data_IF_180021819527
#
_entry.id   IF_180021819527
#
_cell.length_a   1.000
_cell.length_b   1.000
_cell.length_c   1.000
_cell.angle_alpha   90.00
_cell.angle_beta   90.00
_cell.angle_gamma   90.00
#
_symmetry.space_group_name_H-M   'P 1'
#
loop_
_entity.id
_entity.type
_entity.pdbx_description
1 polymer ?
#
# COMPACT_ATOMS: atom_id res chain seq x y z
N UNK A 1 38.66 -42.28 -8.87
CA UNK A 1 38.32 -41.82 -7.60
C UNK A 1 37.42 -40.75 -8.30
N UNK A 2 36.40 -40.92 -8.19
CA UNK A 2 35.24 -39.79 -9.19
C UNK A 2 35.03 -38.60 -7.32
N UNK A 3 35.59 -37.22 -8.05
CA UNK A 3 35.68 -36.65 -6.88
C UNK A 3 33.50 -36.08 -6.98
N UNK A 4 33.12 -36.17 -5.67
CA UNK A 4 32.05 -34.95 -5.64
C UNK A 4 31.75 -33.77 -5.40
N UNK A 5 31.57 -32.87 -6.09
CA UNK A 5 31.79 -31.57 -6.54
C UNK A 5 30.10 -31.24 -5.57
N UNK A 6 30.21 -30.86 -4.20
CA UNK A 6 28.62 -30.10 -3.21
C UNK A 6 28.67 -28.53 -4.13
N UNK A 7 27.24 -28.47 -5.00
CA UNK A 7 27.17 -27.18 -4.80
C UNK A 7 26.79 -26.93 -3.99
N UNK A 8 26.82 -26.43 -2.92
CA UNK A 8 25.70 -25.37 -1.95
C UNK A 8 24.95 -24.29 -2.21
N UNK A 9 23.73 -25.13 -2.18
CA UNK A 9 22.86 -23.55 -2.25
C UNK A 9 22.64 -22.44 -1.23
N UNK A 10 23.86 -21.21 -1.37
CA UNK A 10 23.52 -20.48 -0.39
C UNK A 10 22.17 -19.75 -0.54
N UNK A 11 21.20 -20.30 0.17
CA UNK A 11 20.25 -19.65 0.46
C UNK A 11 19.95 -18.14 1.31
N UNK A 12 20.39 -17.01 0.67
CA UNK A 12 20.59 -15.53 0.84
C UNK A 12 19.08 -15.02 1.76
N UNK A 13 18.86 -15.45 3.33
CA UNK A 13 17.99 -15.05 4.28
C UNK A 13 17.89 -13.27 3.78
N UNK A 14 17.42 -12.58 3.46
CA UNK A 14 16.75 -11.82 3.79
C UNK A 14 16.33 -10.78 4.94
N UNK A 15 17.13 -9.84 5.34
CA UNK A 15 16.73 -9.45 6.95
C UNK A 15 15.41 -9.38 6.74
N UNK A 16 14.77 -10.14 8.11
CA UNK A 16 13.44 -9.60 8.46
C UNK A 16 14.05 -7.97 9.43
N UNK A 17 13.02 -7.10 8.45
CA UNK A 17 13.13 -5.36 9.23
C UNK A 17 12.19 -5.31 10.41
N UNK A 18 12.44 -6.28 11.44
CA UNK A 18 10.72 -5.08 12.38
C UNK A 18 11.07 -4.02 12.83
N UNK A 19 9.49 -3.73 13.21
CA UNK A 19 9.14 -2.20 13.46
C UNK A 19 10.72 -1.78 13.83
N UNK A 20 10.51 -0.49 13.57
CA UNK A 20 11.85 0.73 13.69
C UNK A 20 11.37 1.45 14.97
N UNK A 21 11.83 2.11 16.01
CA UNK A 21 11.39 3.00 16.55
C UNK A 21 10.98 4.29 16.11
N UNK A 22 10.78 4.30 15.05
CA UNK A 22 10.08 5.62 13.93
C UNK A 22 8.72 5.37 13.45
N UNK A 23 8.51 3.75 13.42
CA UNK A 23 7.31 3.01 12.78
C UNK A 23 5.68 3.13 13.52
N UNK A 24 5.46 3.53 13.24
CA UNK A 24 3.73 3.93 13.97
C UNK A 24 3.48 2.43 14.53
N UNK A 25 2.91 2.85 15.94
CA UNK A 25 2.37 1.74 16.76
C UNK A 25 1.15 0.87 15.99
N UNK A 26 1.41 -0.10 15.48
CA UNK A 26 0.10 -0.29 14.98
C UNK A 26 -0.84 -1.14 16.13
N UNK A 27 -2.02 -0.84 16.00
CA UNK A 27 -3.22 -1.42 17.19
C UNK A 27 -4.38 -1.90 16.38
N UNK A 28 -4.70 -2.70 16.93
CA UNK A 28 -6.15 -3.00 16.32
C UNK A 28 -6.88 -2.36 16.83
N UNK A 29 -8.08 -2.24 15.66
CA UNK A 29 -9.59 -1.29 15.67
C UNK A 29 -10.30 -1.73 16.56
N UNK A 30 -11.17 -1.61 17.44
CA UNK A 30 -12.61 -2.62 17.94
C UNK A 30 -13.46 -3.45 16.97
N UNK A 31 -13.34 -4.30 17.31
CA UNK A 31 -14.33 -5.46 16.84
C UNK A 31 -14.01 -5.66 14.85
N UNK A 32 -12.97 -5.32 14.35
CA UNK A 32 -12.02 -5.61 12.95
C UNK A 32 -10.96 -6.77 13.49
N UNK A 33 -10.99 -7.28 12.13
CA UNK A 33 -9.74 -7.98 11.74
C UNK A 33 -8.62 -7.15 12.25
N UNK A 34 -7.34 -7.66 12.66
CA UNK A 34 -6.12 -6.93 13.19
C UNK A 34 -5.47 -7.23 11.68
N UNK A 35 -4.61 -6.05 11.27
CA UNK A 35 -4.06 -5.41 9.77
C UNK A 35 -2.77 -6.88 9.86
N UNK A 36 -2.39 -7.77 11.28
CA UNK A 36 -1.61 -8.72 10.74
C UNK A 36 -1.81 -9.81 10.47
N UNK A 37 -3.12 -10.29 11.05
CA UNK A 37 -4.55 -11.30 10.76
C UNK A 37 -4.82 -11.36 9.34
N UNK A 38 -5.12 -9.80 8.80
CA UNK A 38 -5.74 -10.01 7.22
C UNK A 38 -4.43 -10.13 6.92
N UNK A 39 -3.03 -9.57 6.42
CA UNK A 39 -1.95 -10.58 5.90
C UNK A 39 -1.76 -11.55 6.35
N UNK A 40 -1.83 -12.34 6.98
CA UNK A 40 -1.69 -13.64 7.35
C UNK A 40 -2.17 -14.39 6.50
N UNK A 41 -3.68 -14.31 7.05
CA UNK A 41 -4.54 -15.34 6.62
C UNK A 41 -5.10 -14.89 4.99
N UNK A 42 -4.75 -13.99 4.67
CA UNK A 42 -5.31 -13.17 3.43
C UNK A 42 -4.29 -13.63 2.24
N UNK A 43 -3.22 -13.59 2.86
CA UNK A 43 -1.43 -13.25 1.97
C UNK A 43 -0.43 -13.95 2.00
N UNK A 44 -1.00 -14.54 3.49
CA UNK A 44 0.76 -15.39 4.00
C UNK A 44 1.41 -14.41 4.11
N UNK A 45 1.34 -12.73 4.51
CA UNK A 45 2.51 -11.60 4.89
C UNK A 45 2.61 -11.83 6.32
N UNK A 46 3.78 -11.39 6.44
CA UNK A 46 4.35 -10.84 7.75
C UNK A 46 3.82 -9.02 7.86
N UNK A 47 3.39 -8.87 8.84
CA UNK A 47 3.39 -6.71 8.81
C UNK A 47 4.58 -6.34 9.00
N UNK A 48 5.77 -6.97 9.50
CA UNK A 48 6.71 -6.47 9.30
C UNK A 48 7.95 -6.87 8.46
N UNK A 49 8.30 -7.90 8.22
CA UNK A 49 9.31 -8.62 7.86
C UNK A 49 8.65 -8.60 5.96
N UNK A 50 7.65 -8.80 5.50
CA UNK A 50 7.24 -8.23 4.26
C UNK A 50 6.92 -6.77 3.90
N UNK A 51 6.92 -5.94 4.78
CA UNK A 51 7.20 -4.30 4.65
C UNK A 51 8.00 -3.06 3.82
N UNK A 52 7.29 -3.34 2.40
CA UNK A 52 8.26 -2.55 1.39
C UNK A 52 8.46 -1.14 2.15
N UNK A 53 7.64 -0.43 2.33
CA UNK A 53 7.88 1.08 2.72
C UNK A 53 7.46 1.58 4.08
N UNK A 54 8.78 0.76 5.23
CA UNK A 54 9.13 0.55 6.61
C UNK A 54 9.56 2.35 6.74
N UNK A 55 9.15 2.95 7.65
CA UNK A 55 9.49 4.61 8.09
C UNK A 55 11.11 4.08 8.74
N UNK A 56 12.19 4.29 7.77
CA UNK A 56 13.76 4.13 8.62
C UNK A 56 14.30 5.37 9.08
N UNK A 57 13.87 6.51 8.65
CA UNK A 57 14.68 7.08 8.54
C UNK A 57 13.73 8.76 8.85
N UNK A 58 13.07 9.10 7.54
CA UNK A 58 12.14 10.16 8.16
C UNK A 58 10.84 9.78 7.14
N UNK A 59 9.36 10.42 6.98
CA UNK A 59 8.61 10.54 6.62
C UNK A 59 8.94 10.80 4.71
N UNK A 60 9.93 11.74 4.41
CA UNK A 60 10.43 11.90 3.01
C UNK A 60 10.96 10.89 2.49
N UNK A 61 11.88 10.30 2.95
CA UNK A 61 12.76 8.89 2.69
C UNK A 61 12.21 7.65 2.24
N UNK A 62 10.86 7.76 3.10
CA UNK A 62 9.82 6.23 2.87
C UNK A 62 9.21 6.41 1.60
N UNK A 63 9.68 5.06 0.84
CA UNK A 63 9.05 4.68 -0.30
C UNK A 63 8.01 5.16 -0.66
N UNK A 64 7.37 5.27 -1.52
CA UNK A 64 5.68 5.79 -2.16
C UNK A 64 5.50 5.89 -3.41
N UNK A 65 6.27 5.91 -4.43
CA UNK A 65 5.99 5.98 -5.60
C UNK A 65 5.83 4.34 -6.64
N UNK A 66 5.40 4.51 -7.51
CA UNK A 66 5.93 3.31 -8.40
C UNK A 66 5.64 3.59 -9.72
N UNK A 67 6.28 3.06 -10.49
CA UNK A 67 6.52 3.16 -12.14
C UNK A 67 5.46 2.18 -13.15
N UNK A 68 5.07 2.44 -14.13
CA UNK A 68 4.25 0.95 -15.05
C UNK A 68 5.61 0.37 -14.69
N UNK A 69 5.31 -1.64 -14.75
CA UNK A 69 6.21 -2.50 -14.63
C UNK A 69 5.94 -2.92 -16.53
N UNK A 70 5.35 -2.61 -17.21
CA UNK A 70 5.00 -3.42 -18.69
C UNK A 70 3.77 -2.96 -19.39
N UNK A 71 3.37 -3.54 -20.70
CA UNK A 71 2.45 -3.33 -21.39
C UNK A 71 1.21 -3.48 -20.70
N UNK A 72 0.32 -2.36 -21.31
CA UNK A 72 -1.16 -2.46 -20.91
C UNK A 72 -1.68 -1.69 -19.30
N UNK A 73 -2.67 -1.60 -18.99
CA UNK A 73 -2.57 0.12 -17.72
C UNK A 73 -2.37 -0.53 -16.52
N UNK A 74 -2.41 0.28 -15.63
CA UNK A 74 -1.91 0.04 -14.48
C UNK A 74 -3.49 -0.48 -13.87
N UNK A 75 -3.93 -1.08 -12.85
CA UNK A 75 -4.88 -1.02 -12.22
C UNK A 75 -4.54 -1.51 -10.76
N UNK A 76 -5.70 -0.54 -10.38
CA UNK A 76 -5.36 0.06 -8.67
C UNK A 76 -7.12 -0.04 -8.39
N UNK A 77 -7.39 -1.26 -7.01
CA UNK A 77 -8.55 -1.57 -6.90
C UNK A 77 -8.81 -1.84 -5.14
N UNK A 78 -9.85 -1.64 -4.49
CA UNK A 78 -10.30 -2.07 -3.63
C UNK A 78 -10.39 -3.51 -3.44
N UNK A 79 -9.84 -4.77 -2.55
CA UNK A 79 -10.09 -5.85 -2.21
C UNK A 79 -10.72 -5.98 -1.02
N UNK A 80 -10.64 -4.89 -0.07
CA UNK A 80 -11.32 -4.75 1.43
C UNK A 80 -11.79 -3.58 1.79
N UNK A 81 -13.00 -3.28 2.46
CA UNK A 81 -13.07 -2.16 2.58
C UNK A 81 -13.63 -2.57 4.30
N UNK A 82 -12.82 -2.46 5.22
CA UNK A 82 -13.06 -2.32 7.26
C UNK A 82 -13.54 -1.08 7.85
N UNK A 83 -13.48 0.22 6.83
CA UNK A 83 -13.39 1.73 7.59
C UNK A 83 -14.75 2.11 7.56
N UNK A 84 -15.13 3.38 7.48
CA UNK A 84 -16.43 4.16 7.69
C UNK A 84 -17.25 3.79 6.30
N UNK A 85 -18.57 3.70 7.15
CA UNK A 85 -19.96 3.59 6.05
C UNK A 85 -20.05 4.88 5.40
N UNK A 86 -19.09 5.70 5.05
CA UNK A 86 -19.49 6.75 4.32
C UNK A 86 -18.79 6.31 2.84
N UNK A 87 -18.26 7.17 2.13
CA UNK A 87 -18.08 7.31 0.69
C UNK A 87 -16.59 7.48 0.66
N UNK A 88 -15.74 6.35 0.72
CA UNK A 88 -14.64 5.78 0.28
C UNK A 88 -14.30 6.36 -1.32
N UNK A 89 -13.09 7.07 -1.58
CA UNK A 89 -12.64 7.52 -2.91
C UNK A 89 -11.44 6.68 -2.82
N UNK A 90 -10.92 6.48 -4.05
CA UNK A 90 -9.36 6.17 -4.44
C UNK A 90 -8.96 6.45 -5.66
N UNK A 91 -7.88 6.75 -5.75
CA UNK A 91 -7.00 7.19 -6.82
C UNK A 91 -5.43 6.93 -6.90
N UNK A 92 -5.07 7.91 -8.25
CA UNK A 92 -3.49 8.22 -8.40
C UNK A 92 -3.19 9.64 -8.52
N UNK A 93 -1.90 9.54 -8.06
CA UNK A 93 -1.98 11.18 -8.46
C UNK A 93 -0.30 11.36 -9.07
N UNK A 94 -0.10 12.02 -10.14
CA UNK A 94 1.26 12.77 -10.02
C UNK A 94 1.83 13.55 -9.28
N UNK A 95 2.70 13.26 -8.82
CA UNK A 95 4.00 14.39 -8.20
C UNK A 95 4.17 15.34 -9.21
N UNK A 96 3.80 16.56 -8.36
CA UNK A 96 4.74 18.01 -8.71
C UNK A 96 5.94 18.36 -7.76
N UNK A 97 6.48 19.75 -8.16
CA UNK A 97 7.29 20.03 -6.95
C UNK A 97 6.96 20.80 -5.54
N UNK A 98 5.56 21.33 -5.91
CA UNK A 98 5.13 21.76 -4.54
C UNK A 98 3.76 20.59 -3.70
N UNK A 99 4.38 19.88 -2.72
CA UNK A 99 4.43 18.86 -2.29
C UNK A 99 2.12 19.17 -1.88
N UNK A 100 1.87 20.40 -1.69
CA UNK A 100 0.47 20.90 -1.45
C UNK A 100 0.24 20.86 -2.61
N UNK A 101 -0.13 20.29 -3.76
CA UNK A 101 -0.48 20.64 -4.98
C UNK A 101 -0.39 19.41 -6.04
N UNK A 102 -0.38 18.23 -5.38
CA UNK A 102 -0.44 16.78 -6.19
C UNK A 102 -1.33 16.94 -7.33
N UNK A 103 -1.58 16.30 -8.96
CA UNK A 103 -2.33 16.47 -9.75
C UNK A 103 -2.95 15.50 -9.19
N UNK A 104 -3.93 14.75 -8.65
CA UNK A 104 -4.87 13.92 -8.20
C UNK A 104 -5.76 13.38 -9.42
N UNK A 105 -6.46 12.30 -9.17
CA UNK A 105 -7.21 11.65 -10.78
C UNK A 105 -7.85 10.36 -9.78
N UNK A 106 -9.64 10.61 -9.25
CA UNK A 106 -10.06 9.66 -8.97
C UNK A 106 -10.23 8.66 -10.13
N UNK A 107 -10.14 7.25 -9.29
CA UNK A 107 -11.21 5.96 -10.41
C UNK A 107 -11.91 5.20 -9.58
N UNK A 108 -11.95 5.40 -8.45
CA UNK A 108 -13.27 4.64 -7.66
C UNK A 108 -13.85 4.95 -6.58
N UNK A 109 -15.08 5.05 -6.08
CA UNK A 109 -15.60 5.00 -5.18
C UNK A 109 -16.76 3.85 -4.75
N UNK A 110 -16.70 3.82 -3.28
CA UNK A 110 -17.34 2.80 -2.90
C UNK A 110 -18.26 3.57 -1.46
N UNK A 111 -19.24 3.01 -1.00
CA UNK A 111 -20.20 3.06 0.18
C UNK A 111 -20.14 1.52 0.66
N UNK A 112 -19.50 1.26 1.44
CA UNK A 112 -19.43 -0.43 2.39
C UNK A 112 -18.62 -1.18 3.11
N UNK A 113 -19.23 -1.55 3.36
CA UNK A 113 -18.09 -2.51 4.97
C UNK A 113 -18.16 -3.67 4.84
N UNK A 114 -17.33 -4.36 4.63
CA UNK A 114 -16.93 -5.70 5.16
C UNK A 114 -16.91 -6.09 5.94
N UNK A 115 -17.68 -7.24 6.64
CA UNK A 115 -18.00 -7.95 8.34
C UNK A 115 -16.45 -8.39 8.31
N UNK A 116 -16.04 -8.73 9.46
CA UNK A 116 -14.83 -9.88 9.67
C UNK A 116 -15.40 -11.31 9.18
N UNK A 117 -16.61 -11.43 9.02
CA UNK A 117 -17.35 -12.82 8.22
C UNK A 117 -16.94 -12.43 6.82
N UNK A 118 -17.26 -11.80 6.47
CA UNK A 118 -16.86 -11.37 5.08
C UNK A 118 -15.38 -11.58 4.43
N UNK A 119 -14.70 -10.80 5.39
CA UNK A 119 -13.17 -11.12 5.44
C UNK A 119 -12.36 -12.98 5.68
N UNK A 120 -12.97 -13.62 6.62
CA UNK A 120 -12.54 -15.01 6.98
C UNK A 120 -12.98 -16.17 5.52
N UNK A 121 -14.55 -15.56 5.21
CA UNK A 121 -15.25 -16.84 4.69
C UNK A 121 -14.70 -16.06 2.90
N UNK A 122 -14.09 -15.05 2.77
CA UNK A 122 -13.66 -14.37 1.51
C UNK A 122 -15.51 -14.22 0.61
N UNK A 123 -16.16 -14.04 1.31
CA UNK A 123 -17.58 -14.10 0.74
C UNK A 123 -17.67 -12.29 0.20
N UNK A 124 -18.59 -11.72 -0.61
CA UNK A 124 -18.61 -9.65 -0.56
C UNK A 124 -17.39 -9.75 -0.67
N UNK A 125 -16.37 -9.89 -1.36
CA UNK A 125 -14.92 -9.59 -1.94
C UNK A 125 -15.09 -9.41 -3.04
N UNK A 126 -14.39 -8.35 -4.09
CA UNK A 126 -14.12 -7.23 -3.59
C UNK A 126 -15.59 -6.17 -2.89
N UNK A 127 -15.09 -5.24 -2.67
CA UNK A 127 -16.57 -3.88 -1.85
C UNK A 127 -17.16 -3.65 -3.54
N UNK A 128 -18.59 -3.32 -3.57
CA UNK A 128 -18.90 -3.02 -4.71
C UNK A 128 -19.02 -1.66 -4.97
N UNK A 129 -18.02 -1.51 -6.35
CA UNK A 129 -17.96 0.08 -6.52
C UNK A 129 -19.30 0.62 -7.36
N UNK A 130 -18.93 2.22 -7.03
CA UNK A 130 -20.22 2.74 -7.52
C UNK A 130 -19.64 3.21 -8.67
N UNK A 131 -21.17 3.41 -9.41
CA UNK A 131 -21.14 3.73 -10.73
C UNK A 131 -20.32 4.87 -11.44
N UNK A 132 -19.60 4.27 -12.13
CA UNK A 132 -19.03 5.45 -13.16
C UNK A 132 -17.46 5.06 -12.70
N UNK A 133 -16.97 4.06 -11.80
CA UNK A 133 -15.85 3.96 -11.02
C UNK A 133 -15.04 3.03 -12.46
N UNK A 134 -13.73 3.28 -12.51
CA UNK A 134 -12.64 2.37 -13.14
C UNK A 134 -11.30 2.53 -12.54
N UNK A 135 -11.30 1.20 -12.18
CA UNK A 135 -10.07 0.67 -11.61
C UNK A 135 -8.69 0.34 -12.55
N UNK A 136 -8.73 1.13 -13.06
CA UNK A 136 -7.58 0.84 -14.47
C UNK A 136 -6.78 2.28 -15.04
N UNK A 137 -5.83 2.81 -15.53
CA UNK A 137 -5.53 4.21 -15.78
C UNK A 137 -4.16 3.40 -16.54
N UNK A 138 -3.63 5.11 -17.13
CA UNK A 138 -2.24 5.43 -18.04
C UNK A 138 -1.41 6.10 -17.26
N UNK A 139 -0.62 5.73 -16.68
CA UNK A 139 0.29 7.02 -15.71
C UNK A 139 1.07 7.59 -16.93
N UNK A 140 1.24 7.02 -18.02
CA UNK A 140 2.48 7.26 -18.50
C UNK A 140 4.20 6.76 -18.39
N UNK A 141 4.91 6.99 -18.33
CA UNK A 141 6.29 6.75 -17.93
C UNK A 141 6.83 7.26 -16.83
N UNK A 142 6.13 8.30 -16.12
CA UNK A 142 6.23 9.33 -14.82
C UNK A 142 6.14 8.04 -13.86
N UNK A 143 6.98 8.44 -12.47
CA UNK A 143 6.13 7.83 -11.30
C UNK A 143 5.32 8.48 -10.69
N UNK A 144 3.82 7.69 -10.43
CA UNK A 144 3.05 8.44 -9.70
C UNK A 144 2.88 7.56 -8.43
N UNK A 145 2.18 8.20 -7.57
CA UNK A 145 1.64 7.93 -6.40
C UNK A 145 0.27 7.30 -6.47
N UNK A 146 -0.28 6.70 -4.96
CA UNK A 146 -2.15 6.24 -4.61
C UNK A 146 -2.22 7.08 -3.60
N UNK A 147 -3.76 7.28 -3.71
CA UNK A 147 -3.85 8.10 -2.78
C UNK A 147 -5.83 7.52 -2.05
N UNK A 148 -6.09 7.80 -1.30
CA UNK A 148 -7.73 7.48 -0.96
C UNK A 148 -7.84 8.36 0.24
N UNK A 149 -9.31 8.45 -0.03
CA UNK A 149 -10.20 9.43 1.24
C UNK A 149 -11.70 8.54 1.75
N UNK A 150 -11.98 9.38 2.72
CA UNK A 150 -13.03 8.90 3.05
C UNK A 150 -13.78 10.74 3.64
N UNK A 151 -15.12 10.62 2.77
CA UNK A 151 -16.31 11.98 2.81
C UNK A 151 -16.76 11.97 4.38
N UNK A 152 -16.37 10.91 5.59
CA UNK A 152 -17.09 11.55 6.09
C UNK A 152 -16.07 11.71 7.79
N UNK A 153 -14.87 11.98 7.44
CA UNK A 153 -13.96 13.13 7.80
C UNK A 153 -13.91 14.74 7.25
N UNK A 154 -13.41 15.37 7.76
CA UNK A 154 -12.39 16.53 7.30
C UNK A 154 -10.96 16.57 7.06
N UNK A 155 -10.36 16.68 5.89
CA UNK A 155 -9.33 16.69 5.37
C UNK A 155 -8.74 14.94 5.29
N UNK A 156 -9.13 14.28 4.68
CA UNK A 156 -9.20 13.30 4.67
C UNK A 156 -8.26 11.92 3.58
N UNK A 157 -7.76 13.36 2.30
CA UNK A 157 -6.97 12.36 1.71
C UNK A 157 -5.58 12.35 2.37
N UNK A 158 -5.41 10.96 2.35
CA UNK A 158 -4.16 10.17 2.67
C UNK A 158 -3.39 9.68 1.14
N UNK A 159 -1.92 9.66 1.43
CA UNK A 159 -0.94 9.10 0.20
C UNK A 159 -0.10 8.23 0.77
N UNK A 160 -0.13 7.63 -0.44
CA UNK A 160 1.36 6.60 -0.12
C UNK A 160 2.32 7.29 -0.07
N UNK A 161 3.26 8.30 0.23
CA UNK A 161 4.00 9.25 0.05
C UNK A 161 3.76 9.93 1.70
N UNK A 162 4.16 9.92 2.98
CA UNK A 162 3.97 10.45 4.02
C UNK A 162 4.08 11.92 3.70
N UNK A 163 5.35 12.08 3.28
CA UNK A 163 5.28 14.00 3.02
C UNK A 163 3.98 14.98 2.59
N UNK A 164 3.30 13.65 1.47
CA UNK A 164 2.33 14.57 1.11
C UNK A 164 0.99 14.18 2.09
N UNK A 165 1.14 13.73 2.86
CA UNK A 165 0.13 13.79 3.67
C UNK A 165 0.56 15.00 5.06
N UNK A 166 1.60 14.95 5.37
CA UNK A 166 2.35 15.64 5.93
C UNK A 166 1.71 17.53 6.01
N UNK A 167 2.16 17.95 4.38
CA UNK A 167 1.74 18.79 3.79
C UNK A 167 0.27 19.28 3.26
N UNK A 168 -0.45 18.19 3.04
CA UNK A 168 -2.18 18.53 2.90
C UNK A 168 -3.18 18.20 4.27
N UNK A 169 -2.63 17.70 5.20
CA UNK A 169 -3.72 17.05 6.04
C UNK A 169 -3.03 17.10 7.49
N UNK A 170 -4.07 18.49 7.73
CA UNK A 170 -3.79 18.90 9.13
C UNK A 170 -4.10 18.08 10.11
N UNK A 171 -4.82 17.30 10.10
CA UNK A 171 -5.24 16.45 11.10
C UNK A 171 -4.40 15.57 11.20
N UNK A 172 -3.36 14.97 10.34
CA UNK A 172 -2.75 13.58 10.32
C UNK A 172 -0.84 14.46 9.96
N UNK A 173 -0.80 15.78 10.03
CA UNK A 173 0.30 16.04 9.70
C UNK A 173 1.52 15.87 10.80
N UNK A 174 1.17 15.44 12.20
CA UNK A 174 1.77 14.41 13.13
C UNK A 174 2.34 13.17 12.83
N UNK A 175 1.19 12.47 12.24
CA UNK A 175 1.25 10.99 11.93
C UNK A 175 0.93 10.53 10.09
N UNK A 176 2.02 11.11 9.63
CA UNK A 176 2.05 11.18 8.54
C UNK A 176 1.82 9.68 7.44
N UNK A 177 2.32 8.81 8.01
CA UNK A 177 2.54 7.37 7.63
C UNK A 177 1.18 6.92 7.38
N UNK A 178 0.65 6.37 6.19
CA UNK A 178 -1.15 5.88 6.14
C UNK A 178 -1.63 5.62 5.32
N UNK A 179 -0.04 4.85 4.41
CA UNK A 179 0.26 3.39 3.49
C UNK A 179 0.89 2.59 3.98
N UNK A 180 1.02 1.12 4.23
CA UNK A 180 2.04 0.05 4.30
C UNK A 180 1.36 -0.63 2.64
N UNK A 181 2.68 -0.84 2.34
CA UNK A 181 3.18 -1.26 1.15
C UNK A 181 3.78 -3.02 1.67
N UNK A 182 2.92 -3.94 0.33
CA UNK A 182 3.52 -5.28 0.71
C UNK A 182 3.42 -5.49 -0.98
N UNK A 183 4.92 -6.83 -1.00
CA UNK A 183 4.44 -7.63 -1.97
C UNK A 183 3.13 -8.76 -1.87
N UNK A 184 2.76 -8.45 -3.75
CA UNK A 184 1.75 -9.64 -3.27
C UNK A 184 1.74 -10.88 -3.69
N UNK A 185 0.91 -11.84 -3.43
CA UNK A 185 1.41 -13.11 -3.01
C UNK A 185 0.43 -14.11 -3.08
N UNK A 186 0.79 -15.42 -3.84
CA UNK A 186 -0.76 -16.13 -4.07
C UNK A 186 -0.26 -17.12 -2.28
N UNK A 187 -1.93 -16.92 -1.67
CA UNK A 187 -1.63 -17.34 -0.46
C UNK A 187 -1.43 -19.12 -0.29
N UNK A 188 -2.28 -19.93 -1.52
CA UNK A 188 -2.00 -21.82 -1.18
C UNK A 188 -0.48 -22.37 -2.19
N UNK A 189 0.17 -20.95 -2.80
CA UNK A 189 1.52 -21.26 -3.25
C UNK A 189 2.96 -21.10 -2.48
N UNK A 190 2.35 -19.45 -1.88
CA UNK A 190 3.23 -19.10 -1.14
C UNK A 190 3.95 -18.05 -2.51
N UNK A 191 3.83 -18.13 -3.22
CA UNK A 191 4.47 -17.40 -4.77
C UNK A 191 4.24 -15.78 -4.60
N UNK A 192 5.23 -14.90 -4.99
CA UNK A 192 5.31 -14.11 -5.13
C UNK A 192 4.54 -13.29 -6.62
N UNK A 193 3.42 -12.40 -6.51
CA UNK A 193 3.00 -12.51 -8.17
C UNK A 193 3.48 -10.61 -8.39
N UNK A 194 4.44 -11.19 -9.45
CA UNK A 194 5.19 -10.39 -10.16
C UNK A 194 4.51 -8.98 -9.92
N UNK A 195 5.04 -7.71 -10.19
CA UNK A 195 4.43 -6.79 -10.16
C UNK A 195 3.41 -6.21 -9.84
N UNK A 196 2.92 -7.00 -8.79
CA UNK A 196 1.71 -6.57 -8.01
C UNK A 196 2.02 -6.33 -6.30
N UNK A 197 1.17 -5.41 -6.11
CA UNK A 197 1.29 -5.22 -4.74
C UNK A 197 0.08 -4.91 -3.73
N UNK A 198 0.10 -5.50 -2.21
CA UNK A 198 -1.10 -5.52 -1.58
C UNK A 198 -0.57 -3.53 -0.53
N UNK A 199 -1.63 -3.22 -0.66
CA UNK A 199 -1.57 -1.97 0.44
C UNK A 199 -2.68 -1.83 1.39
N UNK A 200 -2.43 -1.69 2.61
CA UNK A 200 -3.20 -1.56 3.52
C UNK A 200 -3.13 0.22 4.24
N UNK A 201 -4.42 0.83 4.44
CA UNK A 201 -4.47 2.32 4.16
C UNK A 201 -5.68 2.43 5.46
N UNK A 202 -4.77 3.68 5.93
CA UNK A 202 -5.45 4.34 7.44
C UNK A 202 -5.79 5.82 7.32
N UNK A 203 -6.76 6.57 7.36
CA UNK A 203 -7.05 7.78 7.38
C UNK A 203 -7.60 8.45 8.13
N UNK A 204 -7.47 7.44 9.46
CA UNK A 204 -7.88 8.17 10.80
C UNK A 204 -6.73 7.92 11.85
N UNK A 205 -6.76 7.99 12.94
CA UNK A 205 -5.65 8.32 14.41
C UNK A 205 -4.90 7.16 14.91
N UNK A 206 -5.85 6.11 14.86
CA UNK A 206 -5.84 4.62 15.36
C UNK A 206 -4.14 4.00 15.23
N UNK A 207 -4.13 3.83 13.79
CA UNK A 207 -2.92 3.31 12.95
C UNK A 207 -3.01 1.51 12.84
N UNK A 208 -4.32 1.78 12.52
CA UNK A 208 -4.69 0.30 11.97
C UNK A 208 -4.14 -0.61 11.01
N UNK A 209 -4.55 0.75 9.82
CA UNK A 209 -3.96 0.33 8.49
C UNK A 209 -4.67 -0.59 7.58
N UNK A 210 -5.98 -0.52 8.10
CA UNK A 210 -7.03 -1.74 7.66
C UNK A 210 -8.09 -1.06 6.88
N UNK A 211 -8.26 0.04 7.28
CA UNK A 211 -9.53 0.82 7.03
C UNK A 211 -10.19 0.40 5.62
N UNK A 212 -8.99 0.22 4.30
CA UNK A 212 -9.10 -0.23 2.88
C UNK A 212 -8.12 -0.74 2.99
N UNK A 213 -7.98 -2.13 1.98
CA UNK A 213 -7.04 -2.58 1.54
C UNK A 213 -7.14 -2.83 -0.10
N UNK A 214 -6.19 -2.06 -0.82
CA UNK A 214 -6.40 -2.16 -2.19
C UNK A 214 -5.27 -3.20 -2.61
N UNK A 215 -5.53 -3.71 -4.15
CA UNK A 215 -4.44 -4.32 -4.66
C UNK A 215 -3.78 -3.48 -5.62
N UNK A 216 -2.85 -3.43 -6.21
CA UNK A 216 -2.23 -2.85 -7.30
C UNK A 216 -1.34 -3.68 -8.16
N UNK A 217 -1.29 -3.69 -9.50
CA UNK A 217 -0.90 -4.51 -10.41
C UNK A 217 -0.23 -3.87 -11.55
N UNK A 218 0.74 -4.02 -12.29
CA UNK A 218 1.55 -3.95 -13.52
C UNK A 218 2.58 -2.08 -12.86
N UNK A 219 3.26 -2.84 -11.80
CA UNK A 219 4.11 -1.35 -11.41
C UNK A 219 5.30 -2.51 -10.94
N UNK A 220 6.20 -1.00 -10.65
CA UNK A 220 7.35 -1.48 -9.49
C UNK A 220 7.50 -0.78 -8.84
N UNK A 221 7.43 -0.58 -7.34
CA UNK A 221 7.53 0.41 -5.85
C UNK A 221 8.89 0.83 -6.71
N UNK A 222 9.47 1.98 -6.54
CA UNK A 222 10.44 2.85 -6.76
C UNK A 222 11.12 3.49 -5.24
N UNK A 223 12.01 2.50 -5.20
CA UNK A 223 12.78 2.55 -4.03
C UNK A 223 14.28 3.48 -4.09
N UNK A 224 14.61 4.57 -3.91
CA UNK A 224 15.90 5.42 -4.23
C UNK A 224 16.89 4.88 -3.70
N UNK A 225 17.63 4.41 -4.44
CA UNK A 225 19.26 3.82 -4.03
C UNK A 225 20.05 3.47 -5.04
N UNK A 226 19.74 4.59 -6.25
CA UNK A 226 21.27 4.54 -7.29
C UNK A 226 21.34 5.67 -7.75
N UNK A 227 22.52 6.07 -7.29
CA UNK A 227 23.25 7.70 -7.75
C UNK A 227 22.94 7.70 -9.50
N UNK A 228 22.63 8.74 -9.83
CA UNK A 228 22.96 9.37 -11.15
C UNK A 228 23.37 11.07 -10.66
N UNK A 229 23.89 11.10 -10.87
CA UNK A 229 25.21 11.22 -10.54
C UNK A 229 26.62 12.49 -10.33
N UNK A 230 27.31 12.90 -9.82
CA UNK A 230 28.20 13.83 -9.63
C UNK A 230 29.28 13.40 -10.74
N UNK A 231 29.74 14.49 -11.39
CA UNK A 231 30.91 14.45 -12.83
C UNK A 231 29.97 14.41 -13.53
N UNK A 232 29.95 15.57 -14.84
CA UNK A 232 31.35 16.46 -14.84
C UNK A 232 30.63 17.70 -14.81
#
# INVERSE_FOLDING_TARGET
MPGLLLIGLSVLAAPAWGQTAKQPKVAPGPSEPDWDVVLKQKYGLSMFADLLNPVNTTPNATPGLFRKAGPGPVVYRPAIALGLVTTNRGGWYAPTKDDKAPESHELWSYTWKNTTEDVNSGMRLPPPLAAGSNTSFEPGEKPFGLWVSNDGLKDTLVFTQPRLVEANNPRLAKQPYKAMIYPNRELKTGKLIPHSYIIGWEYSTNDDFQDIVCVLDNVELVVDGAESGSEK
#
